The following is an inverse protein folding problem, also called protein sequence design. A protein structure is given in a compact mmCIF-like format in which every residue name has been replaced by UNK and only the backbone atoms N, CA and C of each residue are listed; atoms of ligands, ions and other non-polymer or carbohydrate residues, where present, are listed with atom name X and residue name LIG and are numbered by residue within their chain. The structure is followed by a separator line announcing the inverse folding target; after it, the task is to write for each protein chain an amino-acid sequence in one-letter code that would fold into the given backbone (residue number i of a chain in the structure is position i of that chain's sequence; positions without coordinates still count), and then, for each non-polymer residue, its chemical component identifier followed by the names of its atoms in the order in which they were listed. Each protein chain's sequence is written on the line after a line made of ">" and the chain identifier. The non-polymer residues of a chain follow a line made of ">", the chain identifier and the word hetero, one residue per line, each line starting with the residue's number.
data_IF_617963021228
#
_entry.id   IF_617963021228
#
_cell.length_a   1.000
_cell.length_b   1.000
_cell.length_c   1.000
_cell.angle_alpha   90.00
_cell.angle_beta   90.00
_cell.angle_gamma   90.00
#
_symmetry.space_group_name_H-M   'P 1'
#
loop_
_entity.id
_entity.type
_entity.pdbx_description
1 polymer ?
#
# COMPACT_ATOMS: atom_id res chain seq x y z
N UNK A 1 40.00 -0.32 -81.40
CA UNK A 1 38.63 0.57 -81.79
C UNK A 1 37.88 0.18 -80.52
N UNK A 2 37.14 0.80 -79.48
CA UNK A 2 37.00 2.02 -78.88
C UNK A 2 37.28 2.10 -77.24
N UNK A 3 37.79 3.25 -77.29
CA UNK A 3 37.48 3.37 -75.66
C UNK A 3 35.93 4.02 -75.05
N UNK A 4 35.53 3.25 -74.10
CA UNK A 4 34.88 4.66 -73.29
C UNK A 4 35.22 4.55 -71.89
N UNK A 5 35.14 5.44 -71.37
CA UNK A 5 35.94 6.13 -69.80
C UNK A 5 34.37 6.47 -69.00
N UNK A 6 34.29 5.64 -67.52
CA UNK A 6 34.10 7.02 -66.24
C UNK A 6 32.69 7.42 -66.04
N UNK A 7 31.83 7.38 -65.71
CA UNK A 7 32.23 7.83 -63.73
C UNK A 7 31.07 7.26 -63.02
N UNK A 8 31.11 6.71 -61.99
CA UNK A 8 30.48 7.50 -60.62
C UNK A 8 28.81 7.31 -59.78
N UNK A 9 28.71 6.60 -58.81
CA UNK A 9 27.45 6.19 -57.76
C UNK A 9 27.95 5.79 -57.05
N UNK A 10 28.43 6.48 -55.81
CA UNK A 10 28.79 6.12 -54.61
C UNK A 10 27.43 5.65 -53.69
N UNK A 11 27.01 4.77 -53.31
CA UNK A 11 26.15 4.64 -52.01
C UNK A 11 27.28 3.53 -50.67
N UNK A 12 27.27 4.36 -50.00
CA UNK A 12 27.82 3.53 -48.60
C UNK A 12 26.93 2.46 -48.09
N UNK A 13 28.14 1.12 -48.18
CA UNK A 13 27.71 0.20 -47.68
C UNK A 13 27.88 0.58 -45.73
N UNK A 14 26.82 0.72 -45.54
CA UNK A 14 26.72 0.64 -44.09
C UNK A 14 27.17 -1.21 -43.36
N UNK A 15 28.07 -1.06 -42.57
CA UNK A 15 28.64 -2.03 -41.75
C UNK A 15 27.28 -3.15 -40.65
N UNK A 16 27.27 -3.89 -41.87
CA UNK A 16 26.15 -5.03 -40.24
C UNK A 16 26.54 -5.32 -39.42
N UNK A 17 25.93 -4.46 -38.31
CA UNK A 17 26.67 -4.78 -36.62
C UNK A 17 26.02 -5.97 -36.27
N UNK A 18 26.70 -7.12 -35.69
CA UNK A 18 26.76 -8.08 -35.09
C UNK A 18 25.55 -7.60 -34.07
N UNK A 19 24.24 -8.83 -33.94
CA UNK A 19 22.80 -8.71 -33.63
C UNK A 19 23.64 -8.79 -31.29
N UNK A 20 23.33 -7.28 -31.49
CA UNK A 20 23.44 -7.20 -29.73
C UNK A 20 22.51 -8.21 -29.06
N UNK A 21 23.19 -9.24 -28.50
CA UNK A 21 22.85 -10.62 -27.51
C UNK A 21 21.99 -9.40 -26.58
N UNK A 22 20.87 -10.11 -25.76
CA UNK A 22 20.08 -9.79 -24.87
C UNK A 22 21.33 -9.07 -23.60
N UNK A 23 21.72 -7.71 -23.26
CA UNK A 23 22.03 -7.60 -22.10
C UNK A 23 21.93 -5.92 -21.97
N UNK A 24 20.47 -5.58 -22.12
CA UNK A 24 20.31 -4.32 -21.23
C UNK A 24 18.43 -4.60 -20.80
N UNK A 25 18.41 -4.19 -20.05
CA UNK A 25 17.53 -4.19 -19.15
C UNK A 25 17.34 -5.52 -17.89
N UNK A 26 17.94 -5.44 -17.29
CA UNK A 26 17.61 -5.65 -15.89
C UNK A 26 18.27 -5.04 -14.56
N UNK A 27 18.83 -3.77 -14.76
CA UNK A 27 18.95 -3.10 -13.04
C UNK A 27 18.05 -2.68 -12.63
N UNK A 28 16.70 -3.87 -12.52
CA UNK A 28 15.94 -3.54 -11.59
C UNK A 28 16.49 -3.46 -10.11
N UNK A 29 15.97 -2.07 -9.61
CA UNK A 29 16.89 -2.27 -8.08
C UNK A 29 16.59 -3.34 -7.27
N UNK A 30 17.40 -4.21 -6.81
CA UNK A 30 17.06 -4.90 -5.75
C UNK A 30 16.74 -3.96 -4.52
N UNK A 31 15.42 -3.88 -4.40
CA UNK A 31 14.69 -3.34 -3.38
C UNK A 31 15.26 -4.13 -2.06
N UNK A 32 15.74 -2.88 -0.97
CA UNK A 32 16.41 -3.81 0.16
C UNK A 32 15.22 -4.21 1.36
N UNK A 33 14.76 -5.14 1.10
CA UNK A 33 13.19 -5.40 1.87
C UNK A 33 13.80 -5.66 3.36
N UNK A 34 14.57 -5.90 3.76
CA UNK A 34 15.75 -5.64 5.42
C UNK A 34 14.85 -4.54 6.04
N UNK A 35 14.18 -3.23 5.11
CA UNK A 35 13.82 -2.24 6.18
C UNK A 35 12.41 -2.18 5.92
N UNK A 36 11.75 -3.14 5.90
CA UNK A 36 10.15 -3.72 5.55
C UNK A 36 10.07 -4.45 6.31
N UNK A 37 10.64 -5.78 7.12
CA UNK A 37 10.85 -6.28 7.86
C UNK A 37 9.54 -6.65 9.13
N UNK A 38 9.25 -5.31 10.04
CA UNK A 38 8.86 -4.73 11.12
C UNK A 38 7.54 -4.94 10.45
N UNK A 39 6.89 -4.43 8.98
CA UNK A 39 6.02 -4.20 8.49
C UNK A 39 4.94 -5.51 7.68
N UNK A 40 6.16 -6.88 7.57
CA UNK A 40 5.93 -7.86 7.31
C UNK A 40 4.20 -8.61 7.68
N UNK A 41 3.44 -9.31 7.02
CA UNK A 41 2.33 -10.32 7.57
C UNK A 41 2.69 -11.51 7.72
N UNK A 42 2.93 -12.30 8.97
CA UNK A 42 3.37 -13.59 9.15
C UNK A 42 2.53 -14.61 8.82
N UNK A 43 2.96 -15.83 8.13
CA UNK A 43 2.46 -16.69 7.75
C UNK A 43 0.92 -17.41 8.75
N UNK A 44 1.44 -17.37 9.84
CA UNK A 44 0.23 -17.87 10.67
C UNK A 44 -0.94 -16.87 10.76
N UNK A 45 -0.72 -15.35 10.33
CA UNK A 45 -1.95 -14.33 10.21
C UNK A 45 -2.82 -15.16 9.03
N UNK A 46 -1.63 -15.10 7.87
CA UNK A 46 -2.23 -15.35 6.44
C UNK A 46 -3.02 -16.57 5.91
N UNK A 47 -2.30 -17.55 7.01
CA UNK A 47 -3.06 -19.38 6.95
C UNK A 47 -3.43 -19.91 5.51
N UNK A 48 -2.12 -19.33 4.60
CA UNK A 48 -1.69 -19.93 3.52
C UNK A 48 -3.49 -19.18 2.69
N UNK A 49 -4.18 -18.06 2.76
CA UNK A 49 -5.26 -17.39 2.15
C UNK A 49 -4.66 -16.14 1.16
N UNK A 50 -3.22 -15.90 1.32
CA UNK A 50 -2.58 -15.06 0.32
C UNK A 50 -2.88 -15.02 -0.79
N UNK A 51 -3.75 -13.94 -1.49
CA UNK A 51 -4.15 -13.65 -3.20
C UNK A 51 -2.86 -13.66 -3.67
N UNK A 52 -2.49 -13.94 -4.52
CA UNK A 52 -1.39 -13.30 -6.30
C UNK A 52 -2.47 -12.38 -7.11
N UNK A 53 -3.35 -12.74 -7.20
CA UNK A 53 -3.98 -11.68 -7.22
C UNK A 53 -4.62 -10.47 -6.70
N UNK A 54 -4.02 -9.22 -7.25
CA UNK A 54 -4.35 -7.81 -6.36
C UNK A 54 -5.16 -7.12 -6.73
N UNK A 55 -5.34 -7.52 -8.22
CA UNK A 55 -7.14 -6.71 -8.80
C UNK A 55 -8.22 -7.42 -8.12
N UNK A 56 -8.37 -8.59 -7.12
CA UNK A 56 -8.92 -8.70 -5.54
C UNK A 56 -8.98 -7.21 -4.81
N UNK A 57 -8.18 -6.42 -4.66
CA UNK A 57 -7.91 -5.20 -4.04
C UNK A 57 -9.41 -4.48 -4.39
N UNK A 58 -9.73 -4.16 -5.70
CA UNK A 58 -11.07 -3.33 -6.13
C UNK A 58 -12.47 -3.57 -5.76
N UNK A 59 -12.99 -2.34 -5.12
CA UNK A 59 -13.67 -2.39 -4.55
C UNK A 59 -13.84 -1.33 -2.94
N UNK A 60 -15.28 -1.89 -2.45
CA UNK A 60 -15.98 -1.07 -1.34
C UNK A 60 -15.39 -2.22 -0.38
N UNK A 61 -14.70 -1.96 0.61
CA UNK A 61 -14.83 -2.64 1.86
C UNK A 61 -15.40 -1.58 3.48
N UNK A 62 -15.81 -2.69 4.19
CA UNK A 62 -15.96 -2.41 5.21
C UNK A 62 -14.94 -3.38 6.64
N UNK A 63 -14.65 -2.37 7.50
CA UNK A 63 -13.58 -3.55 8.89
C UNK A 63 -15.11 -4.13 8.92
N UNK A 64 -13.99 -5.30 9.46
CA UNK A 64 -14.30 -6.49 10.81
C UNK A 64 -14.09 -6.22 11.98
N UNK A 65 -15.17 -5.89 12.58
CA UNK A 65 -15.04 -5.01 13.88
C UNK A 65 -14.58 -6.58 14.99
N UNK A 66 -15.05 -7.16 14.77
CA UNK A 66 -14.97 -8.70 15.55
C UNK A 66 -13.60 -9.17 15.97
N UNK A 67 -12.63 -8.77 15.01
CA UNK A 67 -10.98 -9.19 14.80
C UNK A 67 -10.03 -8.06 14.28
N UNK A 68 -10.87 -6.97 14.76
CA UNK A 68 -9.81 -5.83 14.43
C UNK A 68 -9.67 -5.30 15.85
N UNK A 69 -8.62 -5.00 16.06
CA UNK A 69 -7.72 -4.63 17.15
C UNK A 69 -7.74 -3.26 16.98
N UNK A 70 -8.16 -2.43 18.63
CA UNK A 70 -7.76 -0.97 18.47
C UNK A 70 -6.27 -0.74 17.75
N UNK A 71 -6.38 0.73 17.70
CA UNK A 71 -5.12 1.17 17.45
C UNK A 71 -4.86 2.74 18.52
N UNK A 72 -4.92 2.31 19.91
CA UNK A 72 -4.97 3.03 20.54
C UNK A 72 -3.38 3.10 20.66
N UNK A 73 -2.61 2.22 20.71
CA UNK A 73 -1.55 2.06 21.31
C UNK A 73 -0.44 3.04 19.94
N UNK A 74 -0.84 2.93 18.57
CA UNK A 74 -0.32 3.44 17.59
C UNK A 74 -0.69 4.87 17.66
N UNK A 75 -1.61 5.28 17.85
CA UNK A 75 -1.75 6.70 17.95
C UNK A 75 -1.52 7.49 18.86
N UNK A 76 -1.61 6.69 20.11
CA UNK A 76 -0.79 7.33 21.45
C UNK A 76 0.94 7.71 20.68
N UNK A 77 1.43 6.46 20.11
CA UNK A 77 2.64 6.82 20.23
C UNK A 77 2.63 7.57 18.94
N UNK A 78 1.84 7.94 17.87
CA UNK A 78 1.72 8.96 17.45
C UNK A 78 1.54 10.79 17.89
N UNK A 79 1.38 10.67 18.73
CA UNK A 79 0.57 11.93 19.57
C UNK A 79 0.01 12.26 19.54
N UNK A 80 -1.19 11.54 19.50
CA UNK A 80 -2.85 11.52 19.27
C UNK A 80 -3.41 12.11 21.08
N UNK A 81 -4.18 12.62 20.88
CA UNK A 81 -4.36 12.77 22.13
C UNK A 81 -5.69 12.31 22.51
N UNK A 82 -5.59 12.33 23.26
CA UNK A 82 -6.84 11.24 24.27
C UNK A 82 -8.44 11.47 23.25
N UNK A 83 -8.54 12.79 23.16
CA UNK A 83 -10.13 13.14 22.55
C UNK A 83 -10.28 12.42 21.49
N UNK A 84 -8.89 13.29 20.27
CA UNK A 84 -8.76 12.62 18.73
C UNK A 84 -9.19 11.01 19.04
N UNK A 85 -8.29 10.09 19.75
CA UNK A 85 -8.36 9.25 19.79
C UNK A 85 -9.70 8.64 20.08
N UNK A 86 -10.59 8.88 21.06
CA UNK A 86 -11.80 8.42 21.13
C UNK A 86 -12.90 8.58 20.41
N UNK A 87 -12.67 10.16 19.70
CA UNK A 87 -13.53 10.72 18.02
C UNK A 87 -13.61 9.63 17.42
N UNK A 88 -11.76 8.86 17.31
CA UNK A 88 -11.50 8.12 16.37
C UNK A 88 -11.84 6.75 16.19
N UNK A 89 -11.68 5.81 17.76
CA UNK A 89 -12.89 4.84 17.95
C UNK A 89 -14.17 4.86 17.87
N UNK A 90 -14.49 5.72 18.02
CA UNK A 90 -16.33 5.81 17.94
C UNK A 90 -16.52 6.07 16.37
N UNK A 91 -15.68 6.87 15.75
CA UNK A 91 -15.97 7.17 14.16
C UNK A 91 -15.76 5.78 13.05
N UNK A 92 -14.85 4.78 14.40
CA UNK A 92 -15.07 3.24 13.14
C UNK A 92 -16.28 2.76 13.68
N UNK A 93 -16.76 2.88 14.95
CA UNK A 93 -17.36 1.74 15.60
C UNK A 93 -18.95 2.66 14.84
N UNK A 94 -19.22 4.08 15.00
CA UNK A 94 -20.50 4.54 14.37
C UNK A 94 -20.29 4.34 12.77
N UNK A 95 -19.30 4.64 12.09
CA UNK A 95 -19.49 5.02 10.72
C UNK A 95 -18.83 3.75 9.91
N UNK A 96 -18.26 2.95 10.52
CA UNK A 96 -17.60 1.75 9.86
C UNK A 96 -16.65 1.99 8.49
N UNK A 97 -15.73 2.45 8.44
CA UNK A 97 -15.48 3.63 6.88
C UNK A 97 -15.25 2.88 6.15
N UNK A 98 -15.84 3.27 5.23
CA UNK A 98 -16.38 2.37 3.49
C UNK A 98 -15.15 2.91 3.00
N UNK A 99 -13.56 2.14 2.87
CA UNK A 99 -12.69 2.23 1.97
C UNK A 99 -12.95 1.68 0.59
N UNK A 100 -13.06 2.71 -0.17
CA UNK A 100 -12.78 1.99 -1.86
C UNK A 100 -11.32 1.75 -2.41
N UNK A 101 -11.61 0.98 -2.57
CA UNK A 101 -9.49 0.73 -3.13
C UNK A 101 -9.70 0.17 -4.52
N UNK A 102 -8.57 0.81 -5.17
CA UNK A 102 -8.69 0.77 -6.82
C UNK A 102 -6.83 0.73 -7.07
N UNK A 103 -6.87 -0.47 -7.19
CA UNK A 103 -5.33 -0.79 -7.62
C UNK A 103 -4.97 -1.23 -9.30
N UNK A 104 -3.98 0.00 -9.81
CA UNK A 104 -3.86 -0.17 -10.96
C UNK A 104 -2.38 -0.18 -11.03
N UNK A 105 -1.85 -0.56 -12.42
CA UNK A 105 -0.35 -0.41 -13.03
C UNK A 105 -0.74 0.49 -14.03
N UNK A 106 0.48 1.47 -13.66
CA UNK A 106 0.93 2.34 -14.20
C UNK A 106 2.29 2.74 -14.72
N UNK A 107 2.29 2.14 -16.20
CA UNK A 107 3.78 2.39 -16.50
C UNK A 107 4.27 1.52 -15.45
N UNK A 108 3.78 -0.04 -15.33
CA UNK A 108 4.54 -1.15 -15.00
C UNK A 108 4.91 -0.49 -13.25
N UNK A 109 4.13 0.61 -13.24
CA UNK A 109 4.27 0.96 -11.13
C UNK A 109 2.74 0.59 -10.31
N UNK A 110 2.87 -0.53 -9.63
CA UNK A 110 1.48 -0.60 -8.89
C UNK A 110 1.42 0.84 -8.41
N UNK A 111 -0.22 1.00 -8.55
CA UNK A 111 -0.64 1.89 -8.00
C UNK A 111 -2.10 1.82 -7.13
N UNK A 112 -2.29 1.91 -5.76
CA UNK A 112 -3.41 1.87 -4.91
C UNK A 112 -3.86 3.37 -4.70
N UNK A 113 -5.40 3.54 -5.23
CA UNK A 113 -5.81 4.69 -4.76
C UNK A 113 -6.71 3.93 -3.40
N UNK A 114 -6.66 4.96 -2.67
CA UNK A 114 -7.76 4.50 -1.46
C UNK A 114 -8.34 5.96 -0.93
N UNK A 115 -10.08 5.55 -1.20
CA UNK A 115 -10.94 6.62 -1.49
C UNK A 115 -11.57 6.31 0.24
N UNK A 116 -11.45 7.33 1.52
CA UNK A 116 -12.01 7.28 2.54
C UNK A 116 -13.28 7.83 2.38
N UNK A 117 -14.23 7.65 2.80
CA UNK A 117 -16.07 8.16 2.57
C UNK A 117 -16.69 8.01 4.10
N UNK A 118 -16.30 9.00 5.10
CA UNK A 118 -17.03 9.08 6.20
C UNK A 118 -18.42 9.47 6.94
N UNK A 119 -19.21 8.76 7.31
CA UNK A 119 -20.37 9.58 7.38
C UNK A 119 -20.77 11.37 7.19
N UNK A 120 -19.61 12.21 7.88
CA UNK A 120 -19.87 13.49 8.03
C UNK A 120 -19.66 13.90 5.98
N UNK A 121 -19.93 12.28 5.46
CA UNK A 121 -19.65 13.30 3.85
C UNK A 121 -18.36 13.96 3.43
N UNK A 122 -17.45 13.69 4.33
CA UNK A 122 -15.96 14.19 3.77
C UNK A 122 -15.34 12.46 3.04
N UNK A 123 -15.28 12.79 1.93
CA UNK A 123 -14.15 12.33 0.56
C UNK A 123 -12.84 12.68 0.61
N UNK A 124 -11.82 11.60 1.15
CA UNK A 124 -10.50 11.97 0.65
C UNK A 124 -10.37 10.99 -0.15
N UNK A 125 -9.04 10.97 -0.65
CA UNK A 125 -8.87 10.44 -2.44
C UNK A 125 -7.50 10.32 -1.89
N UNK A 126 -6.77 9.31 -1.97
CA UNK A 126 -5.10 9.13 -2.00
C UNK A 126 -4.51 7.94 -3.10
N UNK A 127 -3.59 8.36 -3.86
CA UNK A 127 -2.59 7.73 -4.79
C UNK A 127 -1.44 7.43 -3.63
N UNK A 128 -0.90 5.75 -3.89
CA UNK A 128 -0.10 5.26 -3.25
C UNK A 128 0.95 4.40 -4.55
N UNK A 129 1.69 5.11 -5.09
CA UNK A 129 3.01 4.30 -5.96
C UNK A 129 3.61 3.90 -5.23
N UNK A 130 3.76 2.57 -5.30
CA UNK A 130 5.23 1.61 -5.51
C UNK A 130 6.09 1.36 -5.85
N UNK A 131 6.80 2.32 -6.28
CA UNK A 131 8.02 2.75 -7.19
C UNK A 131 9.44 2.48 -6.42
N UNK A 132 9.31 2.30 -4.91
CA UNK A 132 10.24 2.23 -4.03
C UNK A 132 10.90 3.54 -3.94
N UNK A 133 10.41 4.41 -4.14
CA UNK A 133 11.33 5.86 -4.56
C UNK A 133 11.09 6.62 -3.20
N UNK A 134 12.16 7.10 -2.73
CA UNK A 134 11.80 7.77 -1.15
C UNK A 134 11.24 9.25 -1.41
N UNK A 135 10.34 9.20 -0.71
CA UNK A 135 9.82 10.82 -0.87
C UNK A 135 10.04 11.60 0.62
N UNK A 136 9.99 12.99 0.48
CA UNK A 136 10.16 13.09 1.83
C UNK A 136 9.35 14.94 1.83
N UNK A 137 9.34 15.43 2.97
CA UNK A 137 8.16 16.32 3.27
C UNK A 137 6.62 15.76 3.08
N UNK A 138 6.62 14.44 3.60
CA UNK A 138 5.27 14.13 3.22
C UNK A 138 4.48 14.27 4.36
N UNK A 139 3.03 14.96 4.35
CA UNK A 139 2.52 14.45 5.77
C UNK A 139 1.84 13.58 5.84
N UNK A 140 2.06 13.19 7.03
CA UNK A 140 1.26 11.61 7.68
C UNK A 140 -0.26 11.81 7.44
N UNK A 141 -0.88 12.91 7.71
CA UNK A 141 -2.49 13.10 7.21
C UNK A 141 -2.78 13.10 5.51
N UNK A 142 -1.73 13.24 4.71
CA UNK A 142 -2.12 13.62 3.31
C UNK A 142 -2.17 11.64 3.28
N UNK A 143 -1.33 11.05 3.69
CA UNK A 143 -1.23 9.82 3.73
C UNK A 143 -2.03 8.72 3.97
N UNK A 144 -2.82 9.11 5.03
CA UNK A 144 -3.95 8.91 5.69
C UNK A 144 -5.71 9.21 5.50
N UNK A 145 -5.97 8.81 4.77
CA UNK A 145 -7.32 10.04 5.21
C UNK A 145 -8.38 9.72 6.45
N UNK A 146 -8.13 8.26 6.76
CA UNK A 146 -8.68 8.26 7.90
C UNK A 146 -8.73 9.15 9.70
N UNK A 147 -9.48 9.61 9.87
CA UNK A 147 -9.56 9.90 11.19
C UNK A 147 -9.08 9.08 12.19
N UNK A 148 -7.93 8.75 13.18
CA UNK A 148 -7.57 10.34 13.67
C UNK A 148 -6.32 10.78 12.81
N UNK A 149 -5.65 9.92 12.34
CA UNK A 149 -4.57 10.20 11.58
C UNK A 149 -4.11 11.79 10.49
N UNK A 150 -5.54 11.64 10.55
CA UNK A 150 -6.03 13.68 9.74
C UNK A 150 -5.88 14.25 10.03
N UNK A 151 -5.82 14.34 11.80
CA UNK A 151 -5.86 14.92 12.93
C UNK A 151 -4.64 15.07 14.05
N UNK A 152 -3.79 14.41 13.53
CA UNK A 152 -2.25 14.34 13.95
C UNK A 152 -1.49 15.56 13.95
N UNK A 153 -1.17 16.01 15.42
CA UNK A 153 -0.67 17.28 14.83
C UNK A 153 0.38 17.81 14.76
N UNK A 154 1.25 19.08 14.39
CA UNK A 154 2.21 19.39 13.43
C UNK A 154 3.37 18.91 13.79
N UNK A 155 3.49 17.87 15.34
CA UNK A 155 4.80 17.35 15.44
C UNK A 155 5.51 16.34 14.63
N UNK A 156 4.73 15.65 13.73
CA UNK A 156 4.98 14.41 12.76
C UNK A 156 4.92 15.05 11.28
N UNK A 157 5.13 16.31 10.85
CA UNK A 157 4.39 16.87 9.64
C UNK A 157 5.94 16.68 8.44
N UNK A 158 6.39 16.46 8.74
CA UNK A 158 7.16 15.81 8.26
C UNK A 158 7.92 14.61 7.97
N UNK A 159 8.19 13.68 7.31
CA UNK A 159 8.48 12.22 7.40
C UNK A 159 9.04 11.91 5.64
N UNK A 160 9.80 10.38 6.01
CA UNK A 160 10.11 9.75 4.74
C UNK A 160 8.92 8.88 4.42
N UNK A 161 8.60 9.21 3.23
CA UNK A 161 8.12 7.84 3.05
C UNK A 161 8.31 7.10 2.17
N UNK A 162 8.22 5.67 1.61
CA UNK A 162 9.04 4.42 0.77
C UNK A 162 7.88 3.54 1.04
N UNK A 163 7.26 3.33 -0.43
CA UNK A 163 6.30 2.51 -0.72
C UNK A 163 6.94 1.40 -1.66
N UNK A 164 7.32 -0.57 -1.52
CA UNK A 164 7.25 -1.18 -2.28
C UNK A 164 6.26 -2.24 -2.55
N UNK A 165 6.14 -2.85 -3.81
CA UNK A 165 5.53 -4.00 -3.99
C UNK A 165 6.31 -5.38 -3.77
N UNK A 166 6.12 -6.16 -3.21
CA UNK A 166 6.87 -7.29 -2.90
C UNK A 166 6.12 -8.87 -3.21
N UNK A 167 6.12 -8.89 -4.29
CA UNK A 167 4.85 -10.43 -4.83
C UNK A 167 3.62 -9.28 -4.58
N UNK A 168 2.53 -10.54 -3.90
CA UNK A 168 1.28 -9.73 -3.36
C UNK A 168 1.03 -8.79 -2.44
N UNK A 169 2.43 -8.31 -1.64
CA UNK A 169 2.66 -7.78 -0.63
C UNK A 169 2.48 -6.06 -1.15
N UNK A 170 2.02 -4.82 -0.24
CA UNK A 170 1.77 -3.67 -0.67
C UNK A 170 2.39 -3.10 0.72
N UNK A 171 3.96 -2.77 0.53
CA UNK A 171 4.10 -2.10 1.64
C UNK A 171 4.50 -0.88 2.00
N UNK A 172 4.42 0.22 3.02
CA UNK A 172 4.99 0.83 2.96
C UNK A 172 5.44 1.37 3.95
N UNK A 173 6.51 2.11 4.30
CA UNK A 173 7.53 2.22 5.12
C UNK A 173 7.14 4.49 5.33
N UNK A 174 6.83 5.06 6.73
CA UNK A 174 6.86 6.00 6.86
C UNK A 174 7.48 6.40 8.13
N UNK A 175 9.08 7.10 7.92
CA UNK A 175 9.96 7.46 9.11
C UNK A 175 9.92 8.65 9.74
N UNK A 176 9.90 8.53 10.61
CA UNK A 176 9.13 10.08 11.69
C UNK A 176 10.59 10.23 12.23
N UNK A 177 10.75 11.37 12.96
CA UNK A 177 11.82 11.89 14.21
C UNK A 177 11.62 10.51 15.53
N UNK A 178 10.61 10.31 16.14
CA UNK A 178 10.05 9.55 17.07
C UNK A 178 10.47 8.13 16.88
N UNK A 179 9.99 7.93 15.58
CA UNK A 179 9.12 6.11 15.16
C UNK A 179 9.36 5.95 13.48
N UNK A 180 9.54 4.97 13.53
CA UNK A 180 8.95 4.66 12.11
C UNK A 180 7.64 3.86 11.69
N UNK A 181 6.85 3.98 11.16
CA UNK A 181 5.49 3.58 11.14
C UNK A 181 5.18 2.27 9.53
N UNK A 182 5.05 1.43 9.74
CA UNK A 182 5.12 0.36 8.76
C UNK A 182 3.75 0.42 8.43
N UNK A 183 3.44 -0.15 7.32
CA UNK A 183 2.02 -0.79 6.69
C UNK A 183 2.01 -1.54 5.79
N UNK A 184 1.09 -2.91 6.45
CA UNK A 184 1.29 -3.73 5.28
C UNK A 184 -0.13 -4.16 4.21
N UNK A 185 -0.61 -3.77 2.86
CA UNK A 185 -1.92 -4.12 2.49
C UNK A 185 -1.85 -5.38 1.62
N UNK A 186 -2.51 -6.15 1.91
CA UNK A 186 -2.99 -8.00 1.43
C UNK A 186 -3.97 -8.02 1.19
N UNK A 187 -4.48 -8.42 -0.60
CA UNK A 187 -5.68 -9.80 -0.21
C UNK A 187 -5.88 -10.84 -0.36
N UNK A 188 -6.67 -11.75 1.00
CA UNK A 188 -6.89 -12.74 0.67
C UNK A 188 -7.99 -13.42 0.06
N UNK A 189 -7.98 -14.57 -0.49
CA UNK A 189 -8.71 -15.12 -1.47
C UNK A 189 -10.02 -15.44 -0.83
N UNK A 190 -9.83 -16.03 0.84
CA UNK A 190 -11.20 -16.29 1.27
C UNK A 190 -10.95 -15.92 2.70
N UNK A 191 -11.35 -15.71 3.77
CA UNK A 191 -11.42 -15.54 5.12
C UNK A 191 -10.89 -16.91 5.64
N UNK A 192 -9.21 -16.35 6.38
CA UNK A 192 -9.02 -17.34 6.78
C UNK A 192 -9.51 -18.20 8.18
N UNK A 193 -10.48 -17.71 8.55
CA UNK A 193 -11.35 -18.08 10.01
C UNK A 193 -12.98 -18.89 9.39
N UNK A 194 -12.85 -18.30 7.72
CA UNK A 194 -13.92 -19.18 7.13
C UNK A 194 -15.57 -18.74 7.63
N UNK A 195 -15.92 -17.37 8.39
CA UNK A 195 -16.42 -16.90 8.26
C UNK A 195 -17.63 -15.85 8.01
N UNK A 196 -16.79 -15.16 7.00
CA UNK A 196 -17.19 -14.51 5.88
C UNK A 196 -16.88 -14.67 4.32
N UNK A 197 -17.82 -14.85 3.22
CA UNK A 197 -17.48 -15.40 2.19
C UNK A 197 -17.13 -14.48 1.56
N UNK A 198 -16.39 -15.08 0.41
CA UNK A 198 -15.69 -14.14 -0.62
C UNK A 198 -14.28 -13.50 -0.11
N UNK A 199 -13.63 -12.78 -0.49
CA UNK A 199 -12.09 -12.31 -0.76
C UNK A 199 -12.25 -11.35 0.18
N UNK A 200 -11.28 -11.07 1.43
CA UNK A 200 -11.40 -9.98 2.56
C UNK A 200 -9.89 -9.79 2.26
N UNK A 201 -9.85 -8.24 2.37
CA UNK A 201 -8.56 -7.40 2.54
C UNK A 201 -7.59 -7.28 4.15
N UNK A 202 -6.85 -7.11 4.29
CA UNK A 202 -6.13 -7.53 5.29
C UNK A 202 -4.94 -6.28 5.33
N UNK A 203 -5.08 -5.20 6.32
CA UNK A 203 -3.97 -4.44 6.60
C UNK A 203 -3.05 -4.63 7.47
N UNK A 204 -2.17 -4.61 7.90
CA UNK A 204 -1.33 -4.43 9.18
C UNK A 204 -0.64 -3.17 9.36
N UNK A 205 -0.75 -2.83 10.49
CA UNK A 205 0.10 -1.48 11.33
C UNK A 205 0.91 -1.73 11.70
N UNK A 206 2.25 -1.28 11.90
CA UNK A 206 2.98 -1.85 12.95
C UNK A 206 4.13 -0.44 13.50
N UNK A 207 4.12 -0.04 14.95
CA UNK A 207 4.76 1.19 15.02
C UNK A 207 6.19 0.85 15.66
N UNK A 208 7.04 1.11 15.23
CA UNK A 208 8.52 0.77 16.06
C UNK A 208 8.94 2.18 16.86
N UNK A 209 8.74 2.67 17.95
CA UNK A 209 9.76 3.72 18.90
C UNK A 209 10.94 3.71 18.69
N UNK A 210 11.45 4.30 17.99
CA UNK A 210 13.25 4.73 17.81
C UNK A 210 13.84 4.67 18.85
N UNK A 211 13.32 5.61 20.01
CA UNK A 211 14.18 5.47 21.50
C UNK A 211 14.48 4.44 22.29
N UNK A 212 13.16 3.43 22.60
CA UNK A 212 12.82 2.50 23.39
C UNK A 212 13.19 1.20 22.50
N UNK A 213 12.94 1.14 21.15
CA UNK A 213 12.34 -0.34 20.68
C UNK A 213 11.59 -1.27 20.52
N UNK A 214 10.37 -0.43 21.64
CA UNK A 214 9.08 -0.77 21.75
C UNK A 214 8.46 -0.61 20.24
N UNK A 215 7.66 -1.82 20.40
CA UNK A 215 6.77 -2.19 18.84
C UNK A 215 5.32 -2.11 19.36
N UNK A 216 4.49 -1.57 18.46
CA UNK A 216 2.66 -2.15 18.59
C UNK A 216 2.66 -2.29 17.32
N UNK A 217 2.02 -3.71 17.04
CA UNK A 217 1.56 -3.93 15.98
C UNK A 217 -0.55 -4.01 16.15
N UNK A 218 -0.90 -3.46 15.07
CA UNK A 218 -2.45 -3.92 14.81
C UNK A 218 -3.19 -4.40 13.78
N UNK A 219 -3.55 -5.79 12.98
CA UNK A 219 -4.21 -5.83 12.21
C UNK A 219 -5.82 -5.55 11.86
N UNK A 220 -5.93 -5.03 10.85
CA UNK A 220 -7.03 -4.48 10.36
C UNK A 220 -7.74 -5.64 8.69
N UNK A 221 -9.08 -6.61 9.20
CA UNK A 221 -10.23 -6.81 8.31
C UNK A 221 -11.12 -6.35 7.76
N UNK A 222 -10.77 -6.51 6.72
CA UNK A 222 -12.08 -6.08 6.21
C UNK A 222 -13.01 -6.56 4.80
N UNK A 223 -13.84 -6.99 4.72
CA UNK A 223 -15.13 -7.61 4.23
C UNK A 223 -15.06 -6.74 2.91
N UNK A 224 -16.02 -7.07 1.67
CA UNK A 224 -16.46 -6.26 0.39
C UNK A 224 -17.75 -5.63 1.27
N UNK A 225 -18.10 -4.66 0.32
CA UNK A 225 -19.24 -4.04 1.10
C UNK A 225 -20.23 -4.31 -0.23
N UNK A 226 -21.24 -4.76 -0.22
CA UNK A 226 -22.22 -5.45 -1.45
C UNK A 226 -22.50 -6.82 -1.55
N UNK A 227 -21.52 -7.82 -1.32
CA UNK A 227 -21.89 -9.27 -0.86
C UNK A 227 -23.10 -8.95 0.37
N UNK A 228 -24.18 -9.02 0.34
CA UNK A 228 -25.36 -9.50 1.39
C UNK A 228 -24.87 -11.03 1.65
N UNK A 229 -24.14 -11.13 2.93
CA UNK A 229 -24.01 -12.30 3.73
C UNK A 229 -25.49 -12.46 3.75
N UNK A 230 -25.92 -13.87 3.37
CA UNK A 230 -27.79 -14.31 3.74
C UNK A 230 -27.80 -14.25 5.11
N UNK A 231 -27.43 -14.43 5.79
CA UNK A 231 -27.22 -14.69 7.73
C UNK A 231 -27.62 -12.96 8.17
N UNK A 232 -28.10 -12.14 7.42
CA UNK A 232 -29.29 -11.09 7.86
C UNK A 232 -31.01 -11.40 8.27
N UNK A 233 -30.90 -12.33 8.55
CA UNK A 233 -32.58 -12.62 9.25
C UNK A 233 -32.21 -13.26 10.35
N UNK A 234 -32.25 -12.53 11.44
CA UNK A 234 -33.01 -13.33 12.76
C UNK A 234 -33.05 -11.71 14.06
#
# INVERSE_FOLDING_TARGET
>A
MSFKLEKQGDEERFPVHPTATAESFSQRHTMNLEEFADGDIPEDVLKGCLSSDLQLLNGDWTILSDRSGPMTDITEMLGLDKLDRMSWELSLQLSAPRLSLTFTQEDDVPVLRVDCTCQLGIEYIRDIRFDGEKKTGVHLRDLFPNPPLSHMSSGFDEGELRAVRDGPKLFVRYDMEKGSLYMTRVVLFKDPENRVDGPITLAKYCVVNKKTGVKHEVYRYHRRVGERSSDSCF
#
